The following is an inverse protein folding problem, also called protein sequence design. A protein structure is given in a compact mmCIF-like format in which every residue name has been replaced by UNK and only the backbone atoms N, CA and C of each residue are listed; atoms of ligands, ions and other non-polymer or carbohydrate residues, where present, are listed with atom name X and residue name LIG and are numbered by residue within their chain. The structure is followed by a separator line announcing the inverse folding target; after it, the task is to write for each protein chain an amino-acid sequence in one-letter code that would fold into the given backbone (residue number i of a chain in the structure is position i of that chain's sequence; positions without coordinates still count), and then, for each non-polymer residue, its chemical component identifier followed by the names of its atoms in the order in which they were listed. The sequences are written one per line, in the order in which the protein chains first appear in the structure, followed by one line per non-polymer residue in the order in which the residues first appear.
data_IF_636281202390
#
_entry.id   IF_636281202390
#
_cell.length_a   1.000
_cell.length_b   1.000
_cell.length_c   1.000
_cell.angle_alpha   90.00
_cell.angle_beta   90.00
_cell.angle_gamma   90.00
#
_symmetry.space_group_name_H-M   'P 1'
#
loop_
_entity.id
_entity.type
_entity.pdbx_description
1 polymer ?
#
# COMPACT_ATOMS: atom_id res chain seq x y z
N UNK A 1 12.86 -77.34 33.82
CA UNK A 1 11.53 -76.49 33.58
C UNK A 1 11.90 -75.64 33.09
N UNK A 2 11.92 -75.56 31.56
CA UNK A 2 12.30 -73.91 30.81
C UNK A 2 10.93 -73.59 29.56
N UNK A 3 10.77 -72.01 30.30
CA UNK A 3 9.62 -71.63 29.53
C UNK A 3 10.11 -71.06 28.43
N UNK A 4 9.19 -71.99 27.15
CA UNK A 4 9.90 -71.64 25.87
C UNK A 4 8.66 -70.31 25.65
N UNK A 5 9.45 -69.39 25.35
CA UNK A 5 8.88 -67.56 25.19
C UNK A 5 8.64 -67.82 23.62
N UNK A 6 7.30 -67.87 23.82
CA UNK A 6 6.51 -67.98 22.35
C UNK A 6 6.44 -67.07 21.65
N UNK A 7 7.17 -66.46 20.86
CA UNK A 7 7.60 -65.37 19.56
C UNK A 7 6.38 -64.59 19.76
N UNK A 8 6.03 -63.15 19.69
CA UNK A 8 5.06 -62.69 19.91
C UNK A 8 4.91 -62.28 17.94
N UNK A 9 4.52 -63.21 17.49
CA UNK A 9 4.01 -62.49 15.89
C UNK A 9 2.87 -61.93 15.59
N UNK A 10 3.35 -60.21 15.23
CA UNK A 10 2.32 -59.37 15.13
C UNK A 10 1.47 -59.27 13.93
N UNK A 11 0.38 -59.88 13.98
CA UNK A 11 -0.63 -60.60 12.89
C UNK A 11 -0.45 -59.25 11.91
N UNK A 12 -0.40 -59.24 10.56
CA UNK A 12 -0.83 -58.10 9.40
C UNK A 12 -2.23 -57.67 9.83
N UNK A 13 -2.24 -55.84 9.97
CA UNK A 13 -3.12 -55.56 10.30
C UNK A 13 -4.12 -54.99 8.83
N UNK A 14 -5.18 -54.85 8.83
CA UNK A 14 -6.07 -54.12 7.39
C UNK A 14 -5.10 -52.58 7.65
N UNK A 15 -4.00 -52.33 6.49
CA UNK A 15 -3.37 -51.08 6.07
C UNK A 15 -4.53 -50.18 6.02
N UNK A 16 -6.08 -50.29 5.23
CA UNK A 16 -6.74 -49.32 5.17
C UNK A 16 -7.78 -48.93 6.26
N UNK A 17 -7.87 -50.31 7.32
CA UNK A 17 -8.80 -49.36 8.17
C UNK A 17 -7.67 -48.68 9.13
N UNK A 18 -6.10 -49.33 9.64
CA UNK A 18 -5.55 -48.70 10.50
C UNK A 18 -5.11 -47.58 9.72
N UNK A 19 -4.99 -47.23 8.51
CA UNK A 19 -4.93 -45.60 7.67
C UNK A 19 -5.82 -44.83 8.04
N UNK A 20 -6.92 -45.18 7.64
CA UNK A 20 -8.27 -44.31 8.10
C UNK A 20 -8.34 -43.51 9.33
N UNK A 21 -8.21 -44.77 9.99
CA UNK A 21 -8.31 -44.81 11.73
C UNK A 21 -7.21 -43.48 11.81
N UNK A 22 -6.14 -43.45 11.55
CA UNK A 22 -4.90 -42.63 11.52
C UNK A 22 -4.94 -40.68 10.82
N UNK A 23 -5.36 -41.56 9.98
CA UNK A 23 -6.13 -40.13 9.48
C UNK A 23 -7.00 -38.92 10.02
N UNK A 24 -8.33 -39.87 10.27
CA UNK A 24 -9.36 -39.16 10.56
C UNK A 24 -8.69 -38.57 12.14
N UNK A 25 -8.04 -39.41 12.97
CA UNK A 25 -7.18 -38.88 13.94
C UNK A 25 -6.66 -37.20 14.13
N UNK A 26 -5.63 -37.66 13.16
CA UNK A 26 -4.69 -36.87 12.51
C UNK A 26 -5.63 -35.54 12.45
N UNK A 27 -6.66 -35.66 11.53
CA UNK A 27 -7.53 -34.25 10.82
C UNK A 27 -8.71 -33.74 11.92
N UNK A 28 -8.99 -34.70 12.86
CA UNK A 28 -9.60 -33.95 14.02
C UNK A 28 -8.62 -33.49 14.83
N UNK A 29 -7.30 -33.93 15.51
CA UNK A 29 -6.00 -32.82 15.93
C UNK A 29 -5.57 -31.42 15.39
N UNK A 30 -5.51 -31.78 14.10
CA UNK A 30 -5.51 -30.43 13.29
C UNK A 30 -6.91 -29.40 13.06
N UNK A 31 -7.39 -29.98 12.82
CA UNK A 31 -9.38 -29.48 12.82
C UNK A 31 -8.94 -28.65 14.42
N UNK A 32 -9.29 -29.13 15.78
CA UNK A 32 -9.24 -28.35 17.10
C UNK A 32 -8.28 -27.66 16.90
N UNK A 33 -6.95 -27.80 16.72
CA UNK A 33 -5.80 -26.89 16.55
C UNK A 33 -5.75 -25.51 15.76
N UNK A 34 -6.34 -26.08 14.66
CA UNK A 34 -6.91 -24.70 13.65
C UNK A 34 -7.86 -23.89 14.16
N UNK A 35 -8.84 -24.30 14.77
CA UNK A 35 -10.33 -23.62 15.72
C UNK A 35 -9.55 -22.65 16.56
N UNK A 36 -8.68 -23.19 17.65
CA UNK A 36 -8.16 -22.50 18.66
C UNK A 36 -7.13 -21.53 18.04
N UNK A 37 -6.40 -21.38 17.18
CA UNK A 37 -5.14 -20.57 16.38
C UNK A 37 -6.32 -19.85 15.65
N UNK A 38 -7.29 -19.95 15.01
CA UNK A 38 -8.25 -18.63 14.11
C UNK A 38 -9.12 -17.82 14.85
N UNK A 39 -9.51 -18.71 16.16
CA UNK A 39 -9.82 -17.92 17.16
C UNK A 39 -9.13 -16.43 17.55
N UNK A 40 -7.92 -16.56 17.58
CA UNK A 40 -7.07 -15.11 17.81
C UNK A 40 -6.79 -14.46 16.95
N UNK A 41 -6.48 -15.73 15.27
CA UNK A 41 -5.74 -14.76 14.58
C UNK A 41 -7.48 -13.92 13.24
N UNK A 42 -8.35 -14.52 13.08
CA UNK A 42 -9.06 -14.68 12.82
C UNK A 42 -10.40 -13.68 13.46
N UNK A 43 -11.04 -14.86 13.97
CA UNK A 43 -12.38 -14.18 14.98
C UNK A 43 -12.21 -12.87 15.55
N UNK A 44 -11.15 -12.82 16.53
CA UNK A 44 -11.07 -12.12 17.27
C UNK A 44 -10.79 -10.30 16.73
N UNK A 45 -9.98 -10.08 15.23
CA UNK A 45 -9.65 -9.17 14.70
C UNK A 45 -11.32 -8.85 13.79
N UNK A 46 -11.83 -9.69 13.74
CA UNK A 46 -13.59 -10.25 12.81
C UNK A 46 -14.37 -9.23 13.20
N UNK A 47 -14.43 -9.75 14.45
CA UNK A 47 -15.36 -9.22 15.74
C UNK A 47 -15.09 -7.47 16.11
N UNK A 48 -13.84 -7.19 16.05
CA UNK A 48 -13.82 -5.77 16.58
C UNK A 48 -14.07 -5.25 15.34
N UNK A 49 -14.22 -5.45 13.94
CA UNK A 49 -14.47 -4.88 13.24
C UNK A 49 -15.78 -4.63 12.82
N UNK A 50 -16.12 -5.36 12.65
CA UNK A 50 -18.06 -5.56 12.83
C UNK A 50 -18.17 -4.45 13.63
N UNK A 51 -17.87 -4.53 15.18
CA UNK A 51 -17.92 -3.62 16.08
C UNK A 51 -17.32 -2.36 16.11
N UNK A 52 -16.71 -2.03 14.85
CA UNK A 52 -15.86 -0.57 14.82
C UNK A 52 -16.67 0.56 14.58
N UNK A 53 -18.25 0.58 14.37
CA UNK A 53 -19.16 1.50 13.56
C UNK A 53 -18.39 2.30 12.59
N UNK A 54 -17.39 1.75 11.45
CA UNK A 54 -16.97 2.32 10.66
C UNK A 54 -17.87 2.39 9.34
N UNK A 55 -18.19 3.14 8.69
CA UNK A 55 -19.08 2.95 7.26
C UNK A 55 -17.80 2.61 6.49
N UNK A 56 -18.88 1.18 5.61
CA UNK A 56 -18.46 0.78 4.56
C UNK A 56 -17.70 1.77 3.28
N UNK A 57 -18.65 3.30 3.01
CA UNK A 57 -18.38 3.41 1.66
C UNK A 57 -16.71 4.70 1.80
N UNK A 58 -16.02 4.89 1.10
CA UNK A 58 -15.07 5.04 1.70
C UNK A 58 -15.42 6.79 1.65
N UNK A 59 -14.64 7.70 2.10
CA UNK A 59 -14.78 8.88 2.07
C UNK A 59 -13.44 9.69 1.90
N UNK A 60 -12.80 10.89 1.26
CA UNK A 60 -11.62 11.44 0.74
C UNK A 60 -10.99 11.95 2.42
N UNK A 61 -9.47 11.64 2.70
CA UNK A 61 -9.21 12.31 3.43
C UNK A 61 -7.80 12.62 2.93
N UNK A 62 -7.44 13.37 3.53
CA UNK A 62 -6.14 14.29 2.79
C UNK A 62 -4.92 14.62 4.46
N UNK A 63 -4.01 14.23 4.24
CA UNK A 63 -2.53 14.48 5.04
C UNK A 63 -2.56 16.33 6.03
N UNK A 64 -2.72 15.95 7.35
CA UNK A 64 -2.26 17.50 7.13
C UNK A 64 -0.95 17.79 7.96
N UNK A 65 -0.56 16.82 8.84
CA UNK A 65 0.86 16.78 9.45
C UNK A 65 1.17 15.12 9.23
N UNK A 66 2.56 15.22 9.50
CA UNK A 66 3.29 13.68 9.33
C UNK A 66 4.28 14.29 10.24
N UNK A 67 4.39 13.44 11.28
CA UNK A 67 5.56 13.51 12.39
C UNK A 67 6.43 12.02 12.46
N UNK A 68 7.80 11.96 13.05
CA UNK A 68 8.41 11.16 13.41
C UNK A 68 9.14 11.04 14.29
N UNK A 69 8.04 9.83 15.58
CA UNK A 69 8.77 10.21 16.65
C UNK A 69 9.26 8.94 16.95
N UNK A 70 10.53 9.04 17.96
CA UNK A 70 11.16 8.08 18.60
C UNK A 70 10.75 7.23 19.56
N UNK A 71 9.75 7.89 20.44
CA UNK A 71 9.08 7.19 21.73
C UNK A 71 7.37 6.88 21.45
N UNK A 72 6.62 6.38 21.13
CA UNK A 72 5.55 6.37 20.76
C UNK A 72 4.10 5.73 21.41
N UNK A 73 3.34 6.45 21.46
CA UNK A 73 2.05 6.25 22.46
C UNK A 73 1.36 5.47 21.14
N UNK A 74 1.75 5.67 19.57
CA UNK A 74 0.56 5.44 18.68
C UNK A 74 1.39 5.63 17.60
N UNK A 75 1.44 4.79 16.31
CA UNK A 75 1.76 4.78 15.14
C UNK A 75 0.98 4.61 14.26
N UNK A 76 1.11 5.13 12.85
CA UNK A 76 0.27 4.87 11.83
C UNK A 76 0.27 3.67 11.31
N UNK A 77 1.38 3.57 11.22
CA UNK A 77 1.70 2.21 10.65
C UNK A 77 2.87 1.16 11.43
N UNK A 78 2.65 0.14 12.07
CA UNK A 78 3.86 -0.66 12.39
C UNK A 78 4.04 -1.38 11.91
N UNK A 79 5.35 -2.48 11.91
CA UNK A 79 5.63 -3.55 11.09
C UNK A 79 5.57 -4.64 12.64
N UNK A 80 5.08 -6.02 12.51
CA UNK A 80 4.34 -6.74 13.06
C UNK A 80 3.37 -6.67 14.46
N UNK A 81 2.68 -7.09 14.04
CA UNK A 81 1.70 -6.80 15.11
C UNK A 81 1.46 -7.26 16.65
N UNK A 82 2.47 -8.00 16.72
CA UNK A 82 2.39 -8.36 18.24
C UNK A 82 3.76 -8.10 19.31
N UNK A 83 4.27 -7.00 18.46
CA UNK A 83 5.22 -5.88 19.44
C UNK A 83 4.48 -4.69 19.17
N UNK A 84 4.73 -3.70 20.21
CA UNK A 84 4.98 -2.20 20.28
C UNK A 84 5.39 -1.96 19.43
N UNK A 85 5.37 -1.10 18.30
CA UNK A 85 6.33 -0.58 17.45
C UNK A 85 7.59 0.37 18.41
N UNK A 86 8.47 -0.23 18.31
CA UNK A 86 9.55 0.47 19.01
C UNK A 86 10.85 1.08 18.14
N UNK A 87 11.13 2.75 18.39
CA UNK A 87 12.31 3.04 17.38
C UNK A 87 11.74 4.33 16.45
N UNK A 88 11.58 4.06 15.48
CA UNK A 88 10.76 5.21 14.43
C UNK A 88 9.18 4.55 14.31
N UNK A 89 8.28 5.80 14.62
CA UNK A 89 7.29 5.86 14.67
C UNK A 89 6.61 6.63 13.51
N UNK A 90 5.81 6.38 12.55
CA UNK A 90 5.26 7.43 11.93
C UNK A 90 3.52 7.60 12.05
N UNK A 91 3.42 9.33 12.79
CA UNK A 91 2.45 9.44 13.42
C UNK A 91 1.69 10.57 11.88
N UNK A 92 0.39 10.04 11.02
CA UNK A 92 -0.27 10.79 9.87
C UNK A 92 -1.35 10.93 10.98
N UNK A 93 -1.43 12.37 10.72
CA UNK A 93 -2.98 13.19 11.04
C UNK A 93 -3.67 13.54 9.54
N UNK A 94 -4.94 13.60 9.72
CA UNK A 94 -5.71 13.57 8.60
C UNK A 94 -6.64 14.30 8.59
N UNK A 95 -7.26 15.43 7.84
CA UNK A 95 -8.87 15.89 7.61
C UNK A 95 -9.71 14.89 6.74
N UNK A 96 -10.71 14.63 6.83
CA UNK A 96 -11.42 13.73 6.88
C UNK A 96 -13.08 14.53 6.09
N UNK A 97 -12.61 14.61 4.55
CA UNK A 97 -14.12 15.24 3.83
C UNK A 97 -15.08 14.03 3.36
N UNK A 98 -15.79 14.68 2.91
CA UNK A 98 -16.63 14.60 2.05
C UNK A 98 -15.79 14.40 0.11
N UNK A 99 -16.63 13.49 -0.65
CA UNK A 99 -15.98 13.43 -1.97
C UNK A 99 -16.62 15.05 -2.75
N UNK A 100 -15.57 15.75 -3.66
CA UNK A 100 -15.93 16.87 -4.25
C UNK A 100 -16.68 16.17 -5.89
N UNK A 101 -16.33 17.29 -6.18
CA UNK A 101 -17.22 17.63 -7.72
C UNK A 101 -16.10 16.84 -8.77
N UNK A 102 -16.92 15.59 -9.70
CA UNK A 102 -16.38 14.87 -10.22
C UNK A 102 -16.94 16.44 -11.58
N UNK A 103 -15.96 16.39 -12.51
CA UNK A 103 -16.32 16.74 -13.90
C UNK A 103 -15.69 16.97 -15.05
N UNK A 104 -16.40 17.56 -16.25
CA UNK A 104 -16.47 16.98 -17.59
C UNK A 104 -15.96 18.11 -18.03
N UNK A 105 -14.69 17.85 -18.72
CA UNK A 105 -14.43 19.35 -19.69
C UNK A 105 -14.52 18.77 -21.14
N UNK A 106 -15.10 19.70 -21.85
CA UNK A 106 -15.74 19.18 -23.38
C UNK A 106 -14.54 19.94 -24.68
N UNK A 107 -14.21 19.31 -25.76
CA UNK A 107 -13.38 19.92 -26.74
C UNK A 107 -12.19 20.85 -26.07
N UNK A 108 -11.46 20.01 -25.16
CA UNK A 108 -10.39 20.24 -25.28
C UNK A 108 -9.28 20.21 -25.84
N UNK A 109 -8.54 20.89 -26.44
CA UNK A 109 -7.23 21.24 -27.56
C UNK A 109 -5.87 21.51 -26.47
N UNK A 110 -4.60 21.78 -27.12
CA UNK A 110 -3.61 21.95 -26.41
C UNK A 110 -3.21 21.33 -24.83
N UNK A 111 -3.64 19.64 -24.59
CA UNK A 111 -3.86 19.55 -23.28
C UNK A 111 -2.39 19.05 -23.21
N UNK A 112 -1.71 19.80 -21.71
CA UNK A 112 -0.44 19.29 -21.35
C UNK A 112 -0.51 19.13 -20.12
N UNK A 113 0.60 18.09 -19.65
CA UNK A 113 0.40 17.61 -18.40
C UNK A 113 2.05 17.91 -17.77
N UNK A 114 2.31 18.69 -16.62
CA UNK A 114 3.63 19.55 -16.07
C UNK A 114 3.84 18.62 -15.27
N UNK A 115 4.89 18.09 -14.47
CA UNK A 115 5.09 16.96 -13.32
C UNK A 115 6.33 17.90 -12.73
N UNK A 116 5.60 18.39 -11.24
CA UNK A 116 7.00 18.60 -10.23
C UNK A 116 7.00 17.76 -9.10
N UNK A 117 7.50 16.24 -9.49
CA UNK A 117 7.60 15.43 -8.23
C UNK A 117 8.12 15.64 -6.92
N UNK A 118 8.47 15.10 -5.83
CA UNK A 118 9.19 15.06 -4.63
C UNK A 118 10.34 15.37 -4.64
N UNK A 119 11.37 16.10 -4.24
CA UNK A 119 12.87 15.64 -4.41
C UNK A 119 13.33 15.04 -3.59
N UNK A 120 13.94 14.13 -3.35
CA UNK A 120 14.59 13.05 -2.69
C UNK A 120 16.04 13.63 -2.80
N UNK A 121 16.53 14.34 -1.66
CA UNK A 121 17.99 15.16 -1.47
C UNK A 121 18.69 13.51 -0.95
N UNK A 122 18.21 12.82 -0.41
CA UNK A 122 18.81 11.25 0.20
C UNK A 122 19.61 10.77 -1.71
N UNK A 123 18.67 10.71 -2.19
CA UNK A 123 18.92 10.21 -3.71
C UNK A 123 20.29 10.82 -4.86
N UNK A 124 20.64 12.30 -4.34
CA UNK A 124 22.03 13.24 -4.55
C UNK A 124 22.74 12.47 -4.37
N UNK A 125 24.02 12.22 -5.57
CA UNK A 125 25.11 12.15 -5.18
C UNK A 125 25.73 12.79 -4.34
N UNK A 126 26.83 11.49 -3.40
CA UNK A 126 27.03 12.07 -2.18
C UNK A 126 28.99 12.45 -2.12
N UNK A 127 29.18 12.92 -2.22
CA UNK A 127 30.60 13.92 -2.60
C UNK A 127 31.72 13.73 -1.72
N UNK A 128 32.66 12.89 -1.42
CA UNK A 128 33.01 12.45 -0.32
C UNK A 128 34.70 13.76 -0.91
N UNK A 129 34.97 15.15 -0.05
CA UNK A 129 35.96 15.53 -0.50
C UNK A 129 37.35 15.32 0.48
N UNK A 130 37.13 14.22 1.24
CA UNK A 130 38.33 13.81 1.93
C UNK A 130 38.86 12.89 1.27
N UNK A 131 38.25 12.76 -0.02
CA UNK A 131 39.23 12.07 -0.84
C UNK A 131 39.76 12.78 -2.05
N UNK A 132 41.03 12.92 -2.06
CA UNK A 132 41.58 13.99 -3.06
C UNK A 132 41.62 14.69 -4.03
N UNK A 133 40.46 14.31 -4.60
CA UNK A 133 39.82 14.75 -6.02
C UNK A 133 38.86 14.53 -6.28
N UNK A 134 37.86 13.95 -5.62
CA UNK A 134 36.06 13.76 -5.78
C UNK A 134 35.48 15.19 -6.20
N UNK A 135 36.21 16.58 -5.24
CA UNK A 135 35.75 17.72 -5.41
C UNK A 135 36.45 19.00 -5.85
N UNK A 136 37.61 18.43 -7.17
CA UNK A 136 37.87 19.21 -7.92
C UNK A 136 37.01 19.94 -8.86
N UNK A 137 36.23 19.69 -9.20
CA UNK A 137 34.58 20.18 -10.23
C UNK A 137 33.58 20.47 -9.30
N UNK A 138 33.16 21.17 -8.24
CA UNK A 138 31.89 21.20 -7.54
C UNK A 138 31.47 22.69 -8.14
N UNK A 139 30.44 22.32 -8.88
CA UNK A 139 29.54 23.67 -8.91
C UNK A 139 28.28 23.71 -8.98
N UNK A 140 27.76 24.82 -8.23
CA UNK A 140 26.65 24.98 -7.60
C UNK A 140 25.88 24.76 -6.13
N UNK A 141 25.39 24.45 -5.83
CA UNK A 141 24.94 24.96 -3.97
C UNK A 141 24.56 23.31 -3.28
N UNK A 142 25.91 23.16 -2.37
CA UNK A 142 25.92 21.84 -1.72
C UNK A 142 25.89 22.11 -0.51
N UNK A 143 25.20 21.46 0.07
CA UNK A 143 24.84 20.74 2.04
C UNK A 143 25.76 19.96 1.73
N UNK A 144 26.81 20.25 3.00
CA UNK A 144 28.48 19.56 3.37
C UNK A 144 27.85 19.19 5.11
N UNK A 145 28.52 18.02 4.88
CA UNK A 145 28.78 17.45 6.35
C UNK A 145 30.17 16.86 6.73
N UNK A 146 31.01 17.78 7.41
CA UNK A 146 32.23 17.01 7.50
C UNK A 146 33.50 16.72 6.11
N UNK A 147 32.87 17.44 5.17
CA UNK A 147 33.82 16.76 4.16
C UNK A 147 33.01 15.93 2.99
N UNK A 148 31.66 15.63 3.34
CA UNK A 148 30.53 15.12 2.67
C UNK A 148 29.72 15.90 2.41
N UNK A 149 30.01 16.59 0.73
CA UNK A 149 28.43 17.32 0.29
C UNK A 149 27.48 16.75 -0.79
N UNK A 150 26.68 17.20 -0.40
CA UNK A 150 25.42 16.62 -1.64
C UNK A 150 25.46 17.79 -2.32
N UNK A 151 24.90 17.69 -3.79
CA UNK A 151 24.63 19.06 -5.07
C UNK A 151 23.10 19.19 -4.70
N UNK A 152 23.05 20.28 -4.22
CA UNK A 152 21.39 20.61 -3.92
C UNK A 152 21.52 20.96 -4.80
N UNK A 153 21.97 21.62 -6.32
CA UNK A 153 21.69 22.51 -7.87
C UNK A 153 21.36 21.65 -8.43
N UNK A 154 21.73 20.45 -8.43
CA UNK A 154 21.27 19.09 -9.56
C UNK A 154 19.67 18.66 -9.48
N UNK A 155 19.39 19.50 -7.87
CA UNK A 155 17.49 19.00 -7.86
C UNK A 155 16.59 19.76 -7.19
N UNK A 156 17.02 20.68 -7.08
CA UNK A 156 16.13 22.14 -6.80
C UNK A 156 16.80 23.32 -7.45
N UNK A 157 16.46 24.47 -7.71
CA UNK A 157 16.68 25.95 -7.90
C UNK A 157 17.13 26.60 -6.84
N UNK A 158 17.99 26.93 -5.99
CA UNK A 158 18.18 27.83 -5.02
C UNK A 158 18.70 29.18 -5.08
N UNK A 159 17.74 29.93 -4.65
CA UNK A 159 18.04 31.29 -4.56
C UNK A 159 18.80 31.61 -3.19
N UNK A 160 20.13 31.58 -3.34
CA UNK A 160 21.28 31.89 -2.16
C UNK A 160 21.90 33.50 -2.46
N UNK A 161 22.32 33.84 -1.52
CA UNK A 161 23.40 34.83 -1.09
C UNK A 161 24.55 34.58 -0.83
N UNK A 162 25.66 34.28 -1.41
CA UNK A 162 27.41 33.69 -0.39
C UNK A 162 27.74 34.94 -0.09
N UNK A 163 27.54 34.70 1.41
CA UNK A 163 28.60 36.32 1.77
C UNK A 163 29.11 35.71 3.09
N UNK A 164 29.98 34.60 2.91
CA UNK A 164 30.91 33.83 4.04
C UNK A 164 32.12 33.82 3.48
N UNK A 165 32.82 33.17 4.36
CA UNK A 165 34.29 32.58 3.85
C UNK A 165 34.63 31.89 2.52
N UNK A 166 34.96 31.87 2.07
CA UNK A 166 35.58 31.48 0.25
C UNK A 166 36.99 29.87 0.81
N UNK A 167 36.07 28.44 0.70
CA UNK A 167 36.65 27.54 1.20
C UNK A 167 37.22 27.14 -0.19
N UNK A 168 38.30 26.37 -0.37
CA UNK A 168 39.32 25.56 -1.55
C UNK A 168 38.44 23.79 -1.16
N UNK A 169 37.92 23.25 -1.72
CA UNK A 169 37.42 22.42 -1.17
C UNK A 169 38.16 21.04 -1.62
N UNK A 170 39.48 21.16 -2.19
CA UNK A 170 40.67 20.47 -2.57
C UNK A 170 41.98 20.31 -1.44
N UNK A 171 41.82 21.66 -0.52
CA UNK A 171 43.11 22.04 0.45
C UNK A 171 42.35 21.90 1.62
N UNK A 172 41.29 22.13 1.80
CA UNK A 172 40.64 22.68 3.10
C UNK A 172 39.71 21.90 2.96
N UNK A 173 39.39 20.60 3.08
CA UNK A 173 37.83 19.66 3.48
C UNK A 173 37.42 19.62 4.67
N UNK A 174 38.08 19.93 5.80
CA UNK A 174 37.55 19.83 6.99
C UNK A 174 36.68 20.43 6.90
N UNK A 175 37.37 22.12 6.40
CA UNK A 175 36.41 23.19 6.53
C UNK A 175 35.26 23.10 6.06
N UNK A 176 34.97 22.19 5.03
CA UNK A 176 33.41 22.48 4.50
C UNK A 176 32.35 21.39 5.48
N UNK A 177 31.85 22.49 6.39
CA UNK A 177 30.77 22.07 7.08
C UNK A 177 29.59 23.18 6.97
N UNK A 178 28.92 22.96 6.40
CA UNK A 178 27.12 23.97 6.04
C UNK A 178 26.66 23.89 4.76
N UNK A 179 26.48 24.84 4.58
CA UNK A 179 26.17 25.71 3.08
C UNK A 179 26.99 25.85 2.44
N UNK A 180 27.04 25.44 0.96
CA UNK A 180 28.04 26.14 0.21
C UNK A 180 28.09 26.42 -1.28
N UNK A 181 28.22 27.74 -2.04
CA UNK A 181 28.22 28.09 -3.44
C UNK A 181 29.38 27.62 -3.84
N UNK A 182 29.80 26.86 -4.95
CA UNK A 182 30.92 26.43 -5.23
C UNK A 182 30.99 26.24 -7.15
N UNK A 183 32.23 27.20 -7.36
CA UNK A 183 32.69 27.08 -8.68
C UNK A 183 33.80 26.92 -8.88
N UNK A 184 34.27 25.42 -9.63
CA UNK A 184 35.32 24.74 -9.75
C UNK A 184 36.25 24.67 -8.27
N UNK A 185 36.30 24.18 -7.63
CA UNK A 185 36.87 23.91 -6.25
C UNK A 185 36.48 25.34 -4.98
N UNK A 186 36.44 26.64 -5.58
CA UNK A 186 36.49 27.80 -4.85
C UNK A 186 35.04 27.35 -3.75
N UNK A 187 34.52 27.13 -2.94
CA UNK A 187 33.41 27.36 -2.23
C UNK A 187 33.07 28.20 -1.40
N UNK A 188 32.43 28.88 -1.38
CA UNK A 188 31.80 30.27 -0.50
C UNK A 188 30.57 30.30 0.22
N UNK A 189 30.85 29.96 1.49
CA UNK A 189 29.97 29.75 2.93
C UNK A 189 28.54 30.87 2.67
N UNK A 190 27.82 29.93 2.50
CA UNK A 190 26.17 30.71 2.74
C UNK A 190 25.79 30.50 4.30
N UNK A 191 25.98 31.97 4.53
CA UNK A 191 25.47 31.87 6.50
C UNK A 191 24.18 32.74 6.10
N UNK A 192 23.32 33.27 5.52
CA UNK A 192 21.73 33.14 5.60
C UNK A 192 20.99 32.12 5.29
N UNK A 193 20.12 32.18 5.90
CA UNK A 193 19.05 31.34 5.44
C UNK A 193 18.74 31.41 4.16
N UNK A 194 18.67 30.76 3.66
CA UNK A 194 18.28 30.73 2.19
C UNK A 194 17.05 29.40 1.54
N UNK A 195 16.09 29.66 0.49
CA UNK A 195 14.78 29.05 0.19
C UNK A 195 15.62 28.50 -1.20
N UNK A 196 15.01 26.92 -1.76
CA UNK A 196 15.37 26.42 -2.99
C UNK A 196 13.67 26.14 -3.26
N UNK A 197 13.83 26.49 -4.72
CA UNK A 197 12.52 25.55 -5.17
C UNK A 197 12.70 24.29 -5.90
N UNK A 198 12.12 23.58 -6.30
CA UNK A 198 12.01 22.28 -6.56
C UNK A 198 12.46 22.68 -8.32
N UNK A 199 12.68 21.56 -9.45
CA UNK A 199 13.04 21.94 -10.67
C UNK A 199 11.77 22.01 -11.31
N UNK A 200 10.82 22.11 -11.47
CA UNK A 200 9.90 22.21 -12.00
C UNK A 200 9.74 22.79 -13.94
N UNK A 201 9.41 22.02 -14.44
CA UNK A 201 9.56 22.09 -16.05
C UNK A 201 8.25 23.75 -16.44
N UNK A 202 8.85 24.55 -17.34
CA UNK A 202 7.55 25.71 -17.63
C UNK A 202 6.39 25.35 -18.24
N UNK A 203 5.20 25.74 -17.39
CA UNK A 203 4.18 25.33 -17.62
C UNK A 203 3.60 26.21 -18.81
N UNK A 204 3.33 25.75 -19.82
CA UNK A 204 2.96 26.13 -21.22
C UNK A 204 1.48 27.14 -20.73
N UNK A 205 1.38 28.71 -20.73
CA UNK A 205 0.06 29.60 -20.82
C UNK A 205 -0.92 29.79 -21.95
N UNK A 206 -0.09 29.64 -23.36
CA UNK A 206 -0.80 30.17 -24.49
C UNK A 206 -1.68 29.61 -24.73
N UNK A 207 -2.86 30.32 -24.83
CA UNK A 207 -4.18 29.76 -25.14
C UNK A 207 -4.89 28.80 -24.19
N UNK A 208 -4.11 29.03 -23.31
CA UNK A 208 -4.82 27.64 -21.86
C UNK A 208 -5.84 28.63 -21.09
N UNK A 209 -7.09 27.99 -20.74
CA UNK A 209 -8.05 28.57 -19.81
C UNK A 209 -8.22 27.61 -18.94
N UNK A 210 -7.61 26.53 -18.88
CA UNK A 210 -8.37 25.18 -17.96
C UNK A 210 -7.12 25.00 -17.03
N UNK A 211 -6.81 24.59 -15.80
CA UNK A 211 -5.78 24.45 -15.12
C UNK A 211 -6.28 23.65 -13.67
N UNK A 212 -6.09 22.41 -14.07
CA UNK A 212 -5.90 21.28 -12.74
C UNK A 212 -4.98 20.72 -12.12
N UNK A 213 -5.30 21.32 -10.66
CA UNK A 213 -3.99 20.62 -10.30
C UNK A 213 -4.55 18.83 -9.44
N UNK A 214 -3.68 17.94 -9.68
CA UNK A 214 -3.45 16.64 -9.24
C UNK A 214 -2.13 16.27 -8.48
N UNK A 215 -2.40 16.48 -7.15
CA UNK A 215 -1.11 16.29 -6.35
C UNK A 215 0.04 17.42 -6.85
N UNK A 216 1.00 17.12 -7.33
CA UNK A 216 2.40 17.41 -7.71
C UNK A 216 2.55 17.64 -9.24
N UNK A 217 1.07 17.84 -10.28
CA UNK A 217 1.02 17.84 -11.46
C UNK A 217 0.35 18.87 -11.80
N UNK A 218 0.19 19.64 -12.76
CA UNK A 218 -0.79 20.09 -13.43
C UNK A 218 -1.11 19.62 -14.78
N UNK A 219 -2.11 20.13 -14.66
CA UNK A 219 -3.02 19.82 -16.16
C UNK A 219 -3.17 20.64 -16.83
N UNK A 220 -3.16 21.54 -18.10
CA UNK A 220 -3.36 22.69 -18.37
C UNK A 220 -3.98 21.98 -19.77
N UNK A 221 -4.93 22.79 -20.44
CA UNK A 221 -5.70 22.67 -21.20
C UNK A 221 -6.85 23.72 -22.12
N UNK A 222 -7.29 23.67 -23.45
CA UNK A 222 -7.82 25.16 -24.02
C UNK A 222 -9.32 24.25 -24.08
N UNK A 223 -9.88 24.33 -23.40
CA UNK A 223 -11.27 23.32 -23.04
C UNK A 223 -12.77 24.45 -23.34
N UNK A 224 -14.08 24.17 -23.90
CA UNK A 224 -14.79 24.54 -24.22
C UNK A 224 -16.10 25.16 -23.51
N UNK A 225 -16.12 23.88 -22.27
CA UNK A 225 -16.98 24.26 -21.14
C UNK A 225 -16.34 23.35 -20.07
N UNK A 226 -17.25 23.35 -18.87
CA UNK A 226 -16.94 22.36 -18.03
C UNK A 226 -18.38 22.13 -17.53
N UNK A 227 -18.52 20.63 -17.15
CA UNK A 227 -20.14 20.09 -16.43
C UNK A 227 -19.61 19.24 -15.51
N UNK A 228 -20.40 19.62 -14.37
CA UNK A 228 -20.44 19.25 -13.03
C UNK A 228 -21.39 17.55 -13.15
N UNK A 229 -20.70 16.47 -12.74
CA UNK A 229 -21.59 15.05 -12.78
C UNK A 229 -21.96 15.03 -11.70
N UNK A 230 -22.16 15.61 -10.43
CA UNK A 230 -22.47 15.01 -9.38
C UNK A 230 -22.64 16.59 -8.55
N UNK A 231 -23.39 16.63 -7.40
CA UNK A 231 -23.54 17.92 -6.32
C UNK A 231 -23.02 17.61 -4.76
N UNK A 232 -22.44 18.36 -4.23
CA UNK A 232 -22.24 17.98 -2.80
C UNK A 232 -22.92 18.93 -2.14
N UNK A 233 -23.30 18.37 -0.87
CA UNK A 233 -24.37 18.91 0.01
C UNK A 233 -23.35 18.84 1.19
N UNK A 234 -22.38 19.45 1.50
CA UNK A 234 -21.42 20.19 2.57
C UNK A 234 -20.96 18.51 3.24
N UNK A 235 -20.71 18.35 4.62
CA UNK A 235 -20.59 17.23 5.06
C UNK A 235 -21.49 15.97 4.88
N UNK A 236 -22.40 16.02 4.27
CA UNK A 236 -23.64 15.11 3.51
C UNK A 236 -22.97 14.25 2.74
N UNK A 237 -22.92 12.99 2.07
CA UNK A 237 -22.80 12.30 1.23
C UNK A 237 -23.68 13.25 0.13
N UNK A 238 -22.66 13.44 -1.46
CA UNK A 238 -22.91 14.00 -2.24
C UNK A 238 -24.10 13.19 -3.30
N UNK A 239 -24.70 14.17 -4.22
CA UNK A 239 -25.82 13.56 -5.10
C UNK A 239 -25.62 13.34 -6.63
N UNK A 240 -25.15 12.16 -6.96
CA UNK A 240 -24.85 12.43 -8.42
C UNK A 240 -26.05 12.92 -9.25
N UNK A 241 -25.63 13.86 -10.29
CA UNK A 241 -26.95 14.12 -11.40
C UNK A 241 -27.04 13.16 -12.12
N UNK A 242 -28.63 13.23 -12.65
CA UNK A 242 -28.95 12.33 -14.09
C UNK A 242 -28.87 13.47 -15.20
N UNK A 243 -28.83 14.36 -15.25
CA UNK A 243 -28.10 15.57 -16.42
C UNK A 243 -27.33 16.78 -15.70
N UNK A 244 -26.05 16.32 -16.70
CA UNK A 244 -24.33 16.93 -16.11
C UNK A 244 -24.81 18.41 -16.08
N UNK A 245 -24.85 19.40 -15.22
CA UNK A 245 -24.81 20.83 -15.07
C UNK A 245 -23.66 21.31 -15.68
N UNK A 246 -23.89 22.37 -16.38
CA UNK A 246 -22.53 23.02 -16.76
C UNK A 246 -22.34 24.14 -15.47
N UNK A 247 -21.41 24.15 -15.12
CA UNK A 247 -20.12 25.44 -14.45
C UNK A 247 -19.39 26.11 -14.89
N UNK A 248 -19.14 25.97 -16.12
CA UNK A 248 -18.22 27.07 -16.71
C UNK A 248 -18.25 26.84 -18.24
N UNK A 249 -17.68 27.60 -18.70
CA UNK A 249 -17.30 27.88 -20.43
C UNK A 249 -16.75 29.19 -20.29
N UNK A 250 -16.24 29.06 -21.61
CA UNK A 250 -15.11 29.39 -22.15
C UNK A 250 -15.10 31.27 -22.66
N UNK A 251 -15.16 31.99 -22.42
CA UNK A 251 -15.16 33.46 -22.16
C UNK A 251 -14.03 34.44 -21.67
N UNK A 252 -13.86 35.21 -20.88
CA UNK A 252 -13.06 35.40 -20.19
C UNK A 252 -12.39 35.16 -19.26
N UNK A 253 -12.62 34.12 -18.59
CA UNK A 253 -12.43 32.92 -16.98
C UNK A 253 -11.68 32.21 -17.48
N UNK A 254 -10.25 31.82 -16.57
CA UNK A 254 -9.64 31.12 -16.59
C UNK A 254 -10.00 29.94 -15.56
N UNK A 255 -10.36 28.84 -15.83
CA UNK A 255 -10.51 27.71 -14.47
C UNK A 255 -9.38 27.35 -13.88
N UNK A 256 -9.54 27.16 -12.49
CA UNK A 256 -8.75 26.45 -11.44
C UNK A 256 -9.25 25.43 -10.69
N UNK A 257 -9.12 24.96 -10.16
CA UNK A 257 -9.40 23.37 -9.42
C UNK A 257 -8.07 22.34 -8.80
N UNK A 258 -8.63 21.74 -8.03
CA UNK A 258 -7.57 20.91 -7.73
C UNK A 258 -8.61 19.60 -7.69
N UNK A 259 -7.88 18.81 -7.71
CA UNK A 259 -8.89 17.03 -8.35
C UNK A 259 -8.09 15.81 -7.81
N UNK A 260 -8.61 14.99 -7.45
CA UNK A 260 -7.58 13.61 -6.79
C UNK A 260 -7.01 12.92 -8.43
N UNK A 261 -8.34 12.91 -8.92
CA UNK A 261 -7.43 12.11 -10.70
C UNK A 261 -8.14 12.91 -11.83
N UNK A 262 -7.44 12.95 -12.79
CA UNK A 262 -7.62 13.39 -14.08
C UNK A 262 -7.07 12.71 -14.69
N UNK A 263 -8.24 12.35 -15.96
CA UNK A 263 -8.16 11.76 -17.14
C UNK A 263 -8.34 12.31 -18.55
N UNK A 264 -7.34 11.97 -19.36
CA UNK A 264 -7.80 11.96 -20.90
C UNK A 264 -9.32 11.39 -21.43
N UNK A 265 -9.88 11.65 -22.22
CA UNK A 265 -11.24 11.27 -22.81
C UNK A 265 -11.06 12.04 -24.29
N UNK A 266 -12.14 10.84 -24.89
CA UNK A 266 -11.53 11.30 -26.83
C UNK A 266 -12.05 12.29 -27.03
N UNK A 267 -12.65 13.26 -26.62
CA UNK A 267 -13.02 14.44 -26.61
C UNK A 267 -12.45 15.72 -25.58
N UNK A 268 -11.86 15.65 -24.10
CA UNK A 268 -12.05 16.12 -23.44
C UNK A 268 -11.26 15.98 -22.36
N UNK A 269 -11.38 16.35 -21.11
CA UNK A 269 -10.75 15.65 -19.64
C UNK A 269 -11.85 15.27 -18.90
N UNK A 270 -11.81 14.17 -18.28
CA UNK A 270 -12.65 13.98 -17.18
C UNK A 270 -11.72 13.97 -15.92
N UNK A 271 -12.22 15.15 -14.99
CA UNK A 271 -11.55 14.65 -13.30
C UNK A 271 -12.67 14.44 -12.31
N UNK A 272 -12.14 13.84 -11.09
CA UNK A 272 -12.68 13.30 -10.12
C UNK A 272 -12.51 14.01 -8.71
N UNK A 273 -13.57 14.01 -7.91
CA UNK A 273 -13.13 14.57 -6.40
C UNK A 273 -12.53 16.25 -6.70
N UNK A 274 -12.78 16.72 -7.42
CA UNK A 274 -12.65 18.56 -7.90
C UNK A 274 -12.97 18.99 -6.36
N UNK A 275 -11.91 20.35 -6.35
CA UNK A 275 -12.40 20.87 -5.00
C UNK A 275 -11.64 22.22 -4.98
N UNK A 276 -12.39 23.28 -4.67
CA UNK A 276 -11.17 24.67 -4.84
C UNK A 276 -11.71 25.30 -6.15
N UNK A 277 -12.57 24.94 -6.85
CA UNK A 277 -12.86 25.81 -7.89
C UNK A 277 -12.63 26.93 -8.13
N UNK A 278 -11.66 27.85 -8.79
CA UNK A 278 -12.33 29.14 -8.62
C UNK A 278 -11.61 30.04 -10.15
N UNK A 279 -12.03 31.30 -10.68
CA UNK A 279 -12.37 31.71 -11.58
C UNK A 279 -11.32 32.95 -11.35
N UNK A 280 -10.40 32.64 -12.37
CA UNK A 280 -8.96 33.80 -12.62
C UNK A 280 -9.25 34.73 -14.19
N UNK A 281 -9.13 36.08 -13.96
CA UNK A 281 -8.65 36.40 -15.34
C UNK A 281 -7.71 36.16 -16.13
N UNK A 282 -8.11 35.70 -17.40
CA UNK A 282 -6.82 35.79 -18.22
C UNK A 282 -5.67 36.30 -18.38
N UNK A 283 -6.21 37.70 -17.56
CA UNK A 283 -4.99 39.23 -17.75
C UNK A 283 -3.70 38.93 -16.81
N UNK A 284 -4.43 38.06 -15.41
CA UNK A 284 -3.47 37.85 -14.23
C UNK A 284 -2.51 36.25 -14.89
N UNK A 285 -2.48 35.78 -15.94
CA UNK A 285 -1.98 34.54 -16.21
C UNK A 285 -0.87 34.99 -17.27
N UNK A 286 0.54 34.91 -16.39
CA UNK A 286 1.74 35.26 -17.17
C UNK A 286 1.85 34.63 -18.19
N UNK A 287 2.50 34.80 -19.90
CA UNK A 287 2.16 34.43 -21.23
C UNK A 287 3.75 34.47 -21.23
N UNK A 288 4.55 34.01 -22.17
CA UNK A 288 3.29 32.49 -22.72
C UNK A 288 4.08 30.97 -21.39
N UNK A 289 4.62 31.03 -20.97
CA UNK A 289 4.95 30.44 -20.09
C UNK A 289 4.47 30.90 -18.36
N UNK A 290 4.64 30.18 -17.43
CA UNK A 290 4.50 30.20 -16.00
C UNK A 290 5.75 28.96 -15.37
N UNK A 291 5.85 29.26 -13.89
CA UNK A 291 6.63 28.31 -12.97
C UNK A 291 5.74 28.24 -11.93
N UNK A 292 5.85 26.56 -11.76
CA UNK A 292 4.82 26.03 -10.53
C UNK A 292 4.86 26.98 -9.31
N UNK A 293 6.42 27.53 -8.63
CA UNK A 293 5.43 28.35 -7.63
C UNK A 293 4.58 29.76 -7.99
N UNK A 294 4.70 30.32 -9.32
CA UNK A 294 4.31 31.72 -9.55
C UNK A 294 2.33 30.40 -9.83
N UNK A 295 2.22 29.35 -10.35
CA UNK A 295 0.83 28.86 -10.80
C UNK A 295 0.72 28.46 -8.90
N UNK A 296 1.31 28.38 -8.15
CA UNK A 296 0.56 27.95 -6.67
C UNK A 296 0.27 29.31 -6.17
N UNK A 297 0.71 30.20 -5.99
CA UNK A 297 0.44 31.76 -5.60
C UNK A 297 -0.60 32.54 -6.28
N UNK A 298 -0.86 31.87 -8.19
CA UNK A 298 -2.59 32.65 -8.52
C UNK A 298 -3.18 31.73 -8.38
N UNK A 299 -3.44 29.79 -7.59
CA UNK A 299 -4.56 29.51 -6.89
C UNK A 299 -4.79 29.81 -5.80
N UNK A 300 -3.96 30.34 -4.80
CA UNK A 300 -3.90 30.72 -3.61
C UNK A 300 -4.97 31.82 -3.80
N UNK A 301 -4.58 33.02 -4.83
CA UNK A 301 -4.94 34.60 -4.87
C UNK A 301 -6.30 34.20 -5.49
N UNK A 302 -6.44 33.00 -6.80
CA UNK A 302 -7.86 32.86 -6.72
C UNK A 302 -8.96 32.06 -6.10
N UNK A 303 -8.75 31.34 -4.48
CA UNK A 303 -9.62 31.02 -3.68
C UNK A 303 -10.93 32.07 -3.73
N UNK A 304 -10.80 33.02 -3.41
CA UNK A 304 -11.58 34.10 -2.89
C UNK A 304 -13.15 33.96 -4.14
N UNK A 305 -12.44 33.65 -5.43
CA UNK A 305 -13.52 34.17 -6.67
C UNK A 305 -13.96 32.94 -6.99
N UNK A 306 -14.46 32.66 -6.27
CA UNK A 306 -15.74 30.76 -6.57
C UNK A 306 -16.28 30.48 -8.25
N UNK A 307 -16.27 29.01 -8.44
CA UNK A 307 -16.88 29.04 -9.24
C UNK A 307 -18.71 29.06 -9.13
N UNK A 308 -18.70 28.59 -7.98
CA UNK A 308 -20.08 28.19 -7.22
C UNK A 308 -20.02 29.05 -5.86
N UNK A 309 -20.63 30.08 -5.35
CA UNK A 309 -20.78 30.67 -4.11
C UNK A 309 -22.01 29.53 -3.20
N UNK A 310 -22.42 28.69 -3.82
CA UNK A 310 -23.15 28.33 -3.15
C UNK A 310 -23.01 26.46 -2.40
N UNK A 311 -21.40 26.87 -2.98
CA UNK A 311 -20.53 25.16 -2.46
C UNK A 311 -21.25 24.17 -3.10
N UNK A 312 -22.05 23.78 -4.07
CA UNK A 312 -22.78 23.03 -4.35
C UNK A 312 -21.89 22.32 -5.88
N UNK A 313 -21.01 22.85 -6.51
CA UNK A 313 -20.72 22.70 -7.59
C UNK A 313 -18.73 23.48 -7.18
N UNK A 314 -17.60 22.16 -7.28
CA UNK A 314 -16.92 22.54 -7.10
C UNK A 314 -16.16 23.28 -5.95
N UNK A 315 -16.81 22.06 -4.85
CA UNK A 315 -16.76 23.25 -3.55
C UNK A 315 -15.74 23.85 -2.60
N UNK A 316 -15.59 24.45 -2.42
CA UNK A 316 -14.88 24.38 -1.20
C UNK A 316 -14.28 23.55 -0.27
N UNK A 317 -13.04 23.13 0.20
CA UNK A 317 -12.21 21.93 0.86
C UNK A 317 -13.13 22.11 2.16
N UNK A 318 -13.11 23.22 2.54
CA UNK A 318 -14.30 23.22 4.18
C UNK A 318 -15.26 23.30 4.17
N UNK A 319 -16.02 23.59 2.72
CA UNK A 319 -17.55 22.71 3.09
C UNK A 319 -17.64 21.10 3.28
N UNK A 320 -16.77 20.80 2.84
CA UNK A 320 -16.90 18.92 3.26
C UNK A 320 -16.04 18.86 3.66
N UNK A 321 -15.77 19.17 4.87
CA UNK A 321 -14.63 18.59 6.23
C UNK A 321 -16.21 18.24 7.26
N UNK A 322 -15.49 16.74 7.58
CA UNK A 322 -16.45 16.15 8.27
C UNK A 322 -15.43 16.22 9.38
N UNK A 323 -14.29 15.77 9.38
CA UNK A 323 -13.51 16.32 10.81
C UNK A 323 -11.98 16.90 10.39
N UNK A 324 -11.56 17.98 11.30
CA UNK A 324 -10.04 18.89 10.79
C UNK A 324 -9.11 17.63 11.59
N UNK A 325 -9.25 16.80 12.08
CA UNK A 325 -7.84 16.11 12.54
C UNK A 325 -7.94 14.78 13.06
N UNK A 326 -7.83 13.79 12.71
CA UNK A 326 -8.03 12.33 12.84
C UNK A 326 -6.85 11.90 12.47
N UNK A 327 -6.32 10.71 13.20
CA UNK A 327 -5.43 9.82 13.10
C UNK A 327 -5.63 8.89 12.01
N UNK A 328 -4.77 9.01 11.05
CA UNK A 328 -4.59 7.41 9.82
C UNK A 328 -4.15 6.71 10.89
N UNK A 329 -4.71 5.28 10.60
CA UNK A 329 -4.23 4.15 10.59
C UNK A 329 -4.32 3.35 9.23
N UNK A 330 -3.33 2.63 9.28
CA UNK A 330 -3.48 1.79 7.94
C UNK A 330 -4.47 0.43 7.90
N UNK A 331 -5.02 -0.16 9.06
CA UNK A 331 -6.40 -0.68 9.22
C UNK A 331 -6.30 -0.64 11.05
N UNK A 332 -7.36 -1.54 11.02
CA UNK A 332 -7.72 -0.94 12.97
C UNK A 332 -6.95 -1.23 13.73
N UNK A 333 -5.87 -1.98 14.00
CA UNK A 333 -4.85 -2.03 14.72
C UNK A 333 -3.16 -1.25 14.59
N UNK A 334 -3.56 -0.26 13.54
CA UNK A 334 -2.25 0.29 12.95
C UNK A 334 -0.91 -0.55 12.63
N UNK A 335 -1.40 -1.91 12.46
CA UNK A 335 0.26 -2.56 11.70
C UNK A 335 -0.12 -3.61 10.87
N UNK A 336 0.55 -4.37 10.25
CA UNK A 336 0.81 -4.90 9.24
C UNK A 336 1.86 -6.32 9.39
N UNK A 337 1.91 -7.70 9.17
CA UNK A 337 2.44 -8.64 9.52
C UNK A 337 3.75 -9.30 8.89
N UNK A 338 3.79 -8.68 7.26
CA UNK A 338 4.81 -8.81 6.51
C UNK A 338 5.63 -7.86 6.56
N UNK A 339 6.66 -8.79 6.84
CA UNK A 339 7.72 -7.50 6.61
C UNK A 339 8.37 -7.27 5.38
N UNK A 340 8.02 -6.97 4.48
CA UNK A 340 7.80 -6.31 2.88
C UNK A 340 7.79 -5.31 2.73
N UNK A 341 7.89 -4.19 4.08
CA UNK A 341 8.18 -2.86 3.79
C UNK A 341 6.75 -1.82 3.69
N UNK A 342 5.77 -2.65 4.07
CA UNK A 342 4.33 -2.14 3.54
C UNK A 342 4.14 -1.02 4.44
N UNK A 343 4.96 -0.63 5.80
CA UNK A 343 4.94 1.06 6.24
C UNK A 343 5.76 1.68 5.83
N UNK A 344 6.28 1.47 4.68
CA UNK A 344 7.14 2.28 4.04
C UNK A 344 6.16 2.95 3.22
N UNK A 345 5.75 1.99 2.56
CA UNK A 345 5.29 2.00 0.73
C UNK A 345 4.02 2.83 1.89
N UNK A 346 3.41 2.78 2.65
CA UNK A 346 2.12 3.56 3.54
C UNK A 346 2.51 5.27 3.79
N UNK A 347 3.92 4.80 4.54
CA UNK A 347 4.54 6.45 4.18
C UNK A 347 4.68 7.39 2.96
N UNK A 348 5.00 6.79 2.55
CA UNK A 348 5.49 7.28 0.84
C UNK A 348 4.47 7.92 0.15
N UNK A 349 3.44 7.07 0.06
CA UNK A 349 1.89 7.38 -0.34
C UNK A 349 0.82 8.24 0.53
N UNK A 350 0.98 8.25 1.51
CA UNK A 350 -0.10 8.68 2.50
C UNK A 350 0.58 9.52 3.97
N UNK A 351 1.37 9.96 3.61
CA UNK A 351 2.80 10.82 4.65
C UNK A 351 3.03 12.16 3.51
N UNK A 352 2.82 12.81 2.97
CA UNK A 352 3.12 14.12 2.32
C UNK A 352 1.37 15.02 3.09
N UNK A 353 2.50 15.85 3.75
CA UNK A 353 1.51 17.00 4.66
C UNK A 353 1.49 18.09 3.68
N UNK A 354 2.02 17.99 3.04
CA UNK A 354 2.27 19.76 2.17
C UNK A 354 4.01 20.75 2.66
N UNK A 355 4.09 19.90 3.58
CA UNK A 355 5.63 21.06 3.52
C UNK A 355 6.17 20.64 2.58
N UNK A 356 7.47 22.08 1.93
CA UNK A 356 8.33 22.25 1.56
C UNK A 356 7.68 22.28 -0.16
N UNK A 357 6.31 22.88 0.17
CA UNK A 357 5.45 23.30 -1.51
C UNK A 357 5.37 21.66 -2.49
N UNK A 358 5.07 20.79 -1.54
CA UNK A 358 4.22 19.92 -2.24
C UNK A 358 3.28 19.65 -2.36
N UNK A 359 2.14 18.86 -2.33
CA UNK A 359 0.85 18.52 -2.32
C UNK A 359 0.80 17.77 -1.60
N UNK A 360 -0.43 18.21 -0.45
CA UNK A 360 -1.34 17.15 0.67
C UNK A 360 -1.50 15.72 -0.01
N UNK A 361 -0.96 14.47 -0.04
CA UNK A 361 -1.41 13.52 -0.01
C UNK A 361 -2.94 13.26 0.26
N UNK A 362 -4.06 12.61 -0.69
CA UNK A 362 -5.01 12.45 -0.82
C UNK A 362 -5.48 10.72 -0.92
N UNK A 363 -6.58 10.45 -0.45
CA UNK A 363 -7.00 8.81 -0.22
C UNK A 363 -7.78 8.69 0.11
N UNK A 364 -8.65 7.65 -0.30
CA UNK A 364 -9.92 7.31 0.58
C UNK A 364 -9.42 6.62 1.46
N UNK A 365 -10.64 6.98 2.42
CA UNK A 365 -10.64 6.29 3.75
C UNK A 365 -11.64 5.75 4.24
N UNK A 366 -11.66 5.56 5.34
CA UNK A 366 -12.61 4.92 6.15
C UNK A 366 -12.85 5.38 7.51
N UNK A 367 -14.45 6.11 7.77
CA UNK A 367 -14.07 6.34 9.41
C UNK A 367 -15.57 6.35 10.33
N UNK A 368 -15.04 6.54 11.60
CA UNK A 368 -16.87 6.27 12.34
C UNK A 368 -17.38 7.40 12.70
N UNK A 369 -18.29 7.89 12.17
CA UNK A 369 -19.40 8.44 11.98
C UNK A 369 -19.63 9.85 13.41
N UNK A 370 -19.47 8.31 14.63
CA UNK A 370 -19.83 9.08 15.98
C UNK A 370 -18.28 9.06 16.46
N UNK A 371 -17.11 9.01 16.39
CA UNK A 371 -16.07 8.80 16.57
C UNK A 371 -14.90 9.75 15.61
N UNK A 372 -13.96 10.99 16.27
CA UNK A 372 -13.59 11.39 15.12
C UNK A 372 -11.94 10.72 15.37
N UNK A 373 -11.73 10.21 16.54
CA UNK A 373 -10.65 9.52 16.75
C UNK A 373 -9.25 9.28 16.09
N UNK A 374 -9.74 8.02 15.60
CA UNK A 374 -8.90 7.60 14.13
C UNK A 374 -10.07 7.62 13.01
N UNK A 375 -9.25 7.44 11.61
CA UNK A 375 -9.71 6.88 10.40
C UNK A 375 -8.21 6.03 9.59
N UNK A 376 -9.29 4.96 8.92
CA UNK A 376 -8.44 3.81 8.16
C UNK A 376 -8.26 3.41 7.31
N UNK A 377 -7.22 3.66 6.68
CA UNK A 377 -6.73 3.67 4.83
C UNK A 377 -7.40 2.77 4.33
N UNK A 378 -7.34 1.13 5.33
CA UNK A 378 -8.16 -0.53 4.66
C UNK A 378 -9.04 -0.87 5.64
N UNK A 379 -9.99 -0.60 5.06
CA UNK A 379 -11.36 -1.27 5.83
C UNK A 379 -12.25 -2.28 4.69
N UNK A 380 -12.35 -3.20 4.34
CA UNK A 380 -13.12 -4.67 4.30
C UNK A 380 -14.11 -5.36 4.36
N UNK A 381 -15.35 -4.91 4.86
CA UNK A 381 -16.46 -6.33 5.95
C UNK A 381 -16.74 -7.00 5.11
N UNK A 382 -16.29 -6.66 3.57
CA UNK A 382 -17.01 -8.14 2.73
C UNK A 382 -16.32 -8.82 2.75
N UNK A 383 -15.13 -8.95 2.54
CA UNK A 383 -13.56 -9.61 2.51
C UNK A 383 -14.08 -10.50 3.88
N UNK A 384 -13.68 -9.54 5.22
CA UNK A 384 -13.38 -10.48 6.37
C UNK A 384 -13.97 -10.86 6.52
N UNK A 385 -15.94 -10.50 6.02
CA UNK A 385 -16.30 -11.57 6.19
C UNK A 385 -16.45 -12.97 5.48
N UNK A 386 -16.00 -13.36 4.32
CA UNK A 386 -15.68 -14.29 3.65
C UNK A 386 -14.22 -15.07 4.36
N UNK A 387 -13.53 -14.02 4.81
CA UNK A 387 -12.61 -14.70 5.31
C UNK A 387 -12.56 -15.58 6.52
N UNK A 388 -13.64 -14.85 7.90
CA UNK A 388 -14.01 -15.20 8.48
C UNK A 388 -15.16 -16.37 8.57
N UNK A 389 -15.71 -16.49 7.57
CA UNK A 389 -16.73 -17.95 7.06
C UNK A 389 -15.63 -19.08 6.78
N UNK A 390 -14.96 -18.73 5.72
CA UNK A 390 -13.89 -20.38 5.86
C UNK A 390 -13.24 -20.54 6.29
N UNK A 391 -12.61 -19.52 7.17
CA UNK A 391 -12.22 -19.84 8.68
C UNK A 391 -12.64 -20.72 9.90
N UNK A 392 -14.18 -20.40 9.83
CA UNK A 392 -14.98 -21.38 10.87
C UNK A 392 -15.68 -22.72 10.07
N UNK A 393 -15.61 -22.24 8.92
CA UNK A 393 -16.87 -23.37 8.13
C UNK A 393 -15.47 -24.53 7.95
N UNK A 394 -14.33 -24.31 7.46
CA UNK A 394 -13.49 -25.31 7.17
C UNK A 394 -12.73 -26.20 7.98
N UNK A 395 -12.57 -25.91 9.32
CA UNK A 395 -12.27 -26.64 10.27
C UNK A 395 -13.35 -27.52 11.00
N UNK A 396 -14.76 -26.49 10.95
CA UNK A 396 -15.77 -27.45 11.43
C UNK A 396 -16.09 -28.65 10.63
N UNK A 397 -16.21 -28.00 9.31
CA UNK A 397 -16.64 -29.21 8.72
C UNK A 397 -15.89 -30.79 8.57
N UNK A 398 -14.24 -30.26 8.37
CA UNK A 398 -13.53 -31.47 8.57
C UNK A 398 -13.42 -31.91 10.03
N UNK A 399 -13.82 -31.58 11.02
CA UNK A 399 -14.12 -31.90 12.42
C UNK A 399 -14.96 -32.81 12.66
N UNK A 400 -16.55 -32.39 11.99
CA UNK A 400 -17.74 -33.39 11.92
C UNK A 400 -17.26 -34.41 10.82
N UNK A 401 -16.88 -34.62 9.64
CA UNK A 401 -16.55 -35.69 8.74
C UNK A 401 -15.69 -36.71 9.20
N UNK A 402 -14.89 -35.85 10.19
CA UNK A 402 -13.67 -37.02 10.78
C UNK A 402 -14.32 -37.30 11.85
N UNK A 403 -15.13 -36.79 12.61
CA UNK A 403 -15.60 -37.50 13.91
C UNK A 403 -16.48 -38.36 13.80
N UNK A 404 -17.54 -38.05 12.67
CA UNK A 404 -18.40 -39.38 12.26
C UNK A 404 -17.81 -40.19 11.41
N UNK A 405 -17.07 -40.39 10.93
CA UNK A 405 -16.28 -41.52 10.35
C UNK A 405 -15.19 -42.33 11.42
N UNK A 406 -14.92 -41.69 12.02
CA UNK A 406 -14.68 -42.24 14.03
C UNK A 406 -15.43 -43.07 14.34
N UNK A 407 -16.41 -42.57 14.98
CA UNK A 407 -17.85 -43.20 15.08
C UNK A 407 -18.20 -44.40 14.43
N UNK A 408 -18.45 -44.32 13.30
CA UNK A 408 -18.78 -45.23 12.17
C UNK A 408 -17.57 -46.48 12.32
N UNK A 409 -16.47 -46.23 12.15
CA UNK A 409 -15.46 -46.97 12.57
C UNK A 409 -15.75 -47.68 13.22
N UNK A 410 -15.60 -47.23 14.75
CA UNK A 410 -15.41 -47.52 15.91
C UNK A 410 -16.94 -48.33 16.05
N UNK A 411 -18.03 -47.86 15.67
CA UNK A 411 -19.31 -49.31 15.47
C UNK A 411 -19.04 -50.30 14.54
N UNK A 412 -18.51 -50.02 13.31
CA UNK A 412 -18.11 -51.58 12.57
C UNK A 412 -16.97 -52.29 12.49
N UNK A 413 -15.93 -51.60 13.29
CA UNK A 413 -14.56 -52.19 13.48
C UNK A 413 -14.95 -53.34 14.70
N UNK A 414 -14.67 -54.71 14.75
CA UNK A 414 -14.69 -55.73 16.06
C UNK A 414 -13.04 -56.24 15.44
N UNK A 415 -12.51 -56.01 16.84
CA UNK A 415 -11.02 -56.86 17.22
C UNK A 415 -11.80 -58.48 17.60
N UNK A 416 -11.22 -59.24 16.32
CA UNK A 416 -11.26 -60.55 16.75
C UNK A 416 -10.45 -61.38 17.80
N UNK A 417 -10.43 -62.41 18.11
CA UNK A 417 -9.74 -62.98 18.99
C UNK A 417 -8.31 -63.27 18.32
N UNK A 418 -8.02 -63.54 17.16
CA UNK A 418 -6.29 -63.17 16.32
C UNK A 418 -6.04 -61.70 16.45
N UNK A 419 -6.52 -60.65 17.15
CA UNK A 419 -6.03 -59.54 17.49
C UNK A 419 -6.08 -58.82 15.93
N UNK A 420 -6.73 -59.42 15.41
CA UNK A 420 -7.43 -58.73 14.05
C UNK A 420 -8.47 -57.95 13.96
N UNK A 421 -8.02 -56.69 13.07
CA UNK A 421 -9.21 -55.68 12.87
C UNK A 421 -10.47 -56.11 11.41
N UNK A 422 -11.33 -56.82 11.39
CA UNK A 422 -12.65 -57.03 10.51
C UNK A 422 -14.25 -55.89 11.01
N UNK A 423 -13.95 -55.82 9.45
CA UNK A 423 -15.23 -54.70 9.68
C UNK A 423 -16.79 -55.39 9.40
N UNK A 424 -17.51 -56.02 10.54
CA UNK A 424 -18.73 -56.17 11.03
C UNK A 424 -19.86 -56.18 9.58
N UNK A 425 -20.04 -55.02 9.23
CA UNK A 425 -20.92 -54.76 7.98
C UNK A 425 -20.41 -55.09 6.79
N UNK A 426 -18.79 -55.08 6.44
CA UNK A 426 -18.34 -55.06 4.84
C UNK A 426 -18.49 -56.48 4.16
N UNK A 427 -19.30 -57.62 5.02
CA UNK A 427 -19.29 -59.08 4.45
C UNK A 427 -20.16 -59.79 3.08
N UNK A 428 -21.38 -58.26 2.90
CA UNK A 428 -22.00 -59.07 1.72
C UNK A 428 -21.85 -58.47 0.31
N UNK A 429 -20.35 -59.02 0.25
CA UNK A 429 -19.67 -58.25 -1.17
C UNK A 429 -18.67 -59.26 -2.06
N UNK A 430 -18.13 -60.21 -1.23
CA UNK A 430 -17.13 -61.23 -2.30
C UNK A 430 -17.86 -62.40 -1.77
N UNK A 431 -18.68 -63.14 -2.53
CA UNK A 431 -18.83 -64.19 -2.70
C UNK A 431 -17.67 -64.63 -3.67
N UNK A 432 -16.93 -65.92 -3.79
CA UNK A 432 -15.97 -66.77 -4.72
C UNK A 432 -14.72 -66.45 -5.19
N UNK A 433 -13.93 -66.87 -4.81
CA UNK A 433 -12.31 -67.06 -5.25
C UNK A 433 -11.44 -67.40 -3.82
N UNK A 434 -11.40 -68.69 -4.02
CA UNK A 434 -10.98 -70.36 -4.18
C UNK A 434 -10.20 -70.83 -3.33
N UNK A 435 -9.85 -71.32 -2.86
CA UNK A 435 -9.06 -72.16 -2.13
C UNK A 435 -8.25 -73.01 -3.09
N UNK A 436 -6.76 -72.98 -2.78
CA UNK A 436 -5.59 -73.95 -3.18
C UNK A 436 -4.45 -74.35 -2.70
N UNK A 437 -4.74 -74.62 -1.21
CA UNK A 437 -3.18 -75.72 -0.62
C UNK A 437 -2.60 -76.01 -1.54
N UNK A 438 -0.93 -76.59 -1.08
CA UNK A 438 -0.36 -77.09 -2.26
C UNK A 438 1.22 -76.65 -2.22
N UNK A 439 2.00 -76.82 -1.04
CA UNK A 439 3.76 -77.28 -0.72
C UNK A 439 3.98 -78.13 -2.06
N UNK A 440 5.43 -77.82 -2.39
CA UNK A 440 6.62 -77.74 -1.92
C UNK A 440 7.70 -77.56 -2.80
N UNK A 441 8.83 -77.23 -2.02
CA UNK A 441 10.05 -77.42 -2.50
C UNK A 441 11.01 -77.77 -3.71
N UNK A 442 11.48 -77.59 -4.04
CA UNK A 442 13.02 -77.60 -3.65
C UNK A 442 13.88 -77.21 -4.68
N UNK A 443 15.17 -76.24 -4.05
CA UNK A 443 16.63 -76.15 -4.52
C UNK A 443 16.82 -76.11 -5.74
N UNK A 444 18.41 -74.67 -5.97
CA UNK A 444 19.41 -75.03 -5.94
C UNK A 444 20.41 -73.30 -7.06
N UNK A 445 21.11 -72.93 -6.29
CA UNK A 445 22.45 -72.68 -7.47
C UNK A 445 22.39 -71.37 -7.41
N UNK A 446 22.80 -70.07 -6.74
CA UNK A 446 24.03 -69.87 -7.29
C UNK A 446 24.25 -68.79 -8.27
N UNK A 447 24.44 -67.15 -7.79
CA UNK A 447 25.49 -66.48 -8.36
C UNK A 447 25.92 -66.11 -9.85
N UNK A 448 26.44 -65.34 -10.70
CA UNK A 448 27.38 -64.86 -10.68
C UNK A 448 27.96 -63.33 -10.18
N UNK A 449 28.22 -62.82 -9.77
CA UNK A 449 28.76 -61.29 -9.78
C UNK A 449 29.63 -61.30 -11.14
N UNK A 450 29.89 -59.90 -11.26
CA UNK A 450 30.81 -59.03 -11.85
C UNK A 450 30.46 -57.80 -13.17
N UNK A 451 31.38 -56.87 -12.66
CA UNK A 451 31.44 -55.61 -14.12
C UNK A 451 31.05 -54.39 -13.83
N UNK A 452 31.44 -53.58 -13.43
CA UNK A 452 32.32 -52.52 -13.69
C UNK A 452 31.48 -51.36 -14.18
N UNK A 453 31.23 -50.15 -13.78
CA UNK A 453 31.96 -48.87 -13.85
C UNK A 453 31.57 -47.82 -15.44
N UNK A 454 31.05 -46.47 -14.49
CA UNK A 454 31.31 -45.78 -16.09
C UNK A 454 30.19 -45.37 -17.02
N UNK A 455 30.06 -44.53 -17.50
CA UNK A 455 30.10 -42.93 -17.43
C UNK A 455 28.68 -42.10 -17.47
N UNK A 456 29.28 -40.80 -16.82
CA UNK A 456 28.13 -39.48 -17.17
C UNK A 456 27.19 -39.72 -18.06
N UNK A 457 25.77 -38.49 -17.68
CA UNK A 457 26.04 -37.57 -18.53
C UNK A 457 24.60 -36.77 -18.13
N UNK A 458 24.35 -35.19 -17.72
CA UNK A 458 23.43 -34.41 -17.83
C UNK A 458 22.54 -34.46 -18.59
N UNK A 459 21.11 -34.15 -18.10
CA UNK A 459 20.16 -33.47 -18.89
C UNK A 459 18.70 -32.73 -18.29
N UNK A 460 18.99 -31.62 -17.54
CA UNK A 460 17.71 -30.91 -16.83
C UNK A 460 16.34 -31.20 -18.29
N UNK A 461 15.39 -31.05 -18.01
CA UNK A 461 13.99 -30.36 -18.42
C UNK A 461 12.73 -30.74 -17.18
N UNK A 462 12.67 -29.07 -16.99
CA UNK A 462 11.60 -28.40 -17.14
C UNK A 462 10.06 -29.44 -17.14
N UNK A 463 9.50 -29.04 -15.96
CA UNK A 463 7.73 -29.00 -16.20
C UNK A 463 7.79 -28.12 -14.74
#
# INVERSE_FOLDING_TARGET
MGRKYKHRTIPEQDRKICGSICFCQFTIVISCVALVYLSVAIYMPSHRAFHAGIESDPVMCQTVNTTLVNYCSWASCGEWCLTKTTGFCPQIHATVRRNGTDILLENCTRTASVSCPMVNVAAVKRFNCNNGSECDMLTGVFECKLGHCSNLSEVMLCHDRPDGAVVDAERDNMKLNGNFRCLNSRCTRIKTAFSCDRYCPKISTSNINVFLMQGDNIYAASCSRALALNRALGNKPGERLSEPKEIWRKGEDVIIASCFAVGRVAEGLRAEDCVNGSLMSELQVPQPFLNFTTFLSLYERSLPRQVDPGDSFLPSQRSLTIYNNSRLYINLEGCVNTLRGECRDFLASHGADGDNQTAQSRYPCYYNKNDSFFVVARFDLNKTRTELLIAVIVPSCLFVISLTTLVVITRSVQVGDDAKMRCRYCVDGQSTEGEGEGLVENTAASTPSQGRAIDTETRSMAL
#
